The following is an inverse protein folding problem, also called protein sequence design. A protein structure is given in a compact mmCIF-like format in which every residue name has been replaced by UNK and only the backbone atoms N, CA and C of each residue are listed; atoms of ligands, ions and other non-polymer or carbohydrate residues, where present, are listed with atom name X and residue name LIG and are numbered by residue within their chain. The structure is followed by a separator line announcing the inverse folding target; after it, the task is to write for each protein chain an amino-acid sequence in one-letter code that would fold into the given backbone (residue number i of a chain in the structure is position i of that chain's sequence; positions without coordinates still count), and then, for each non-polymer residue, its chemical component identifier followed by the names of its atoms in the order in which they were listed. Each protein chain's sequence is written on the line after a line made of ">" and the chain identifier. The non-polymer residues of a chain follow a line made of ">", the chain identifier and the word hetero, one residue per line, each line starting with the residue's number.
data_IF_238660048105
#
_entry.id   IF_238660048105
#
_cell.length_a   1.000
_cell.length_b   1.000
_cell.length_c   1.000
_cell.angle_alpha   90.00
_cell.angle_beta   90.00
_cell.angle_gamma   90.00
#
_symmetry.space_group_name_H-M   'P 1'
#
loop_
_entity.id
_entity.type
_entity.pdbx_description
1 polymer ?
#
# COMPACT_ATOMS: atom_id res chain seq x y z
N UNK A 1 -62.42 15.33 11.69
CA UNK A 1 -61.86 14.11 12.38
C UNK A 1 -60.98 13.10 12.02
N UNK A 2 -59.71 13.01 13.57
CA UNK A 2 -58.16 12.44 12.97
C UNK A 2 -58.71 11.48 11.51
N UNK A 3 -57.31 11.78 10.77
CA UNK A 3 -56.95 10.12 9.68
C UNK A 3 -55.37 10.20 10.13
N UNK A 4 -54.93 9.42 10.74
CA UNK A 4 -53.53 8.88 10.98
C UNK A 4 -53.00 7.88 9.93
N UNK A 5 -52.26 8.38 9.12
CA UNK A 5 -51.44 6.90 8.54
C UNK A 5 -49.99 7.95 7.80
N UNK A 6 -49.14 7.60 8.61
CA UNK A 6 -47.74 8.15 7.69
C UNK A 6 -47.45 7.31 6.76
N UNK A 7 -46.73 8.04 5.53
CA UNK A 7 -45.13 7.11 5.49
C UNK A 7 -44.41 8.08 4.68
N UNK A 8 -43.18 7.48 5.71
CA UNK A 8 -41.85 7.62 5.90
C UNK A 8 -41.35 8.15 4.07
N UNK A 9 -40.35 9.17 3.44
CA UNK A 9 -39.49 9.14 2.95
C UNK A 9 -39.70 8.59 1.42
N UNK A 10 -40.43 9.83 1.02
CA UNK A 10 -39.42 10.14 -0.38
C UNK A 10 -38.02 10.63 -0.69
N UNK A 11 -37.12 9.94 -0.30
CA UNK A 11 -35.83 10.24 -0.30
C UNK A 11 -35.45 9.43 -1.69
N UNK A 12 -35.57 9.62 -2.96
CA UNK A 12 -35.10 9.63 -4.53
C UNK A 12 -34.38 8.37 -4.66
N UNK A 13 -35.63 6.90 -5.35
CA UNK A 13 -35.07 6.17 -5.63
C UNK A 13 -34.08 6.10 -7.28
N UNK A 14 -33.67 7.20 -7.66
CA UNK A 14 -32.31 6.97 -8.37
C UNK A 14 -31.07 6.57 -8.12
N UNK A 15 -30.76 6.23 -6.84
CA UNK A 15 -29.59 4.93 -6.68
C UNK A 15 -29.66 4.07 -5.80
N UNK A 16 -30.62 3.58 -5.86
CA UNK A 16 -30.72 2.20 -5.52
C UNK A 16 -30.94 0.91 -6.73
N UNK A 17 -30.54 0.88 -7.77
CA UNK A 17 -31.27 0.64 -9.62
C UNK A 17 -29.49 0.46 -10.20
N UNK A 18 -28.61 1.11 -9.87
CA UNK A 18 -27.40 1.15 -10.73
C UNK A 18 -26.45 0.30 -9.49
N UNK A 19 -26.24 -0.43 -9.24
CA UNK A 19 -25.61 -1.63 -8.09
C UNK A 19 -26.26 -2.81 -8.79
N UNK A 20 -26.68 -3.36 -8.99
CA UNK A 20 -26.98 -4.80 -10.50
C UNK A 20 -26.11 -3.99 -11.47
N UNK A 21 -24.71 -3.92 -11.73
CA UNK A 21 -24.08 -4.09 -12.61
C UNK A 21 -24.23 -5.49 -13.13
N UNK A 22 -24.93 -6.04 -13.78
CA UNK A 22 -24.58 -6.91 -15.30
C UNK A 22 -23.63 -6.70 -14.91
N UNK A 23 -22.29 -7.43 -15.14
CA UNK A 23 -21.31 -7.84 -15.71
C UNK A 23 -21.38 -9.00 -16.29
N UNK A 24 -22.38 -8.66 -17.47
CA UNK A 24 -21.96 -9.27 -19.09
C UNK A 24 -20.73 -8.58 -19.13
N UNK A 25 -19.49 -9.51 -18.89
CA UNK A 25 -17.96 -8.90 -18.59
C UNK A 25 -17.70 -9.21 -20.14
N UNK A 26 -16.83 -8.19 -20.70
CA UNK A 26 -15.86 -8.25 -22.14
C UNK A 26 -15.25 -9.59 -21.99
N UNK A 27 -14.87 -10.11 -20.90
CA UNK A 27 -14.41 -11.67 -20.79
C UNK A 27 -15.38 -12.69 -21.15
N UNK A 28 -16.76 -12.74 -21.34
CA UNK A 28 -17.40 -13.44 -22.24
C UNK A 28 -17.24 -13.72 -23.48
N UNK A 29 -17.03 -12.50 -24.00
CA UNK A 29 -17.03 -12.59 -25.41
C UNK A 29 -15.76 -12.87 -26.00
N UNK A 30 -15.15 -13.05 -25.33
CA UNK A 30 -13.36 -13.56 -24.91
C UNK A 30 -13.38 -15.67 -24.74
N UNK A 31 -13.92 -15.62 -24.03
CA UNK A 31 -14.06 -17.03 -23.46
C UNK A 31 -15.23 -18.48 -23.54
N UNK A 32 -15.97 -17.73 -24.14
CA UNK A 32 -17.38 -18.67 -24.04
C UNK A 32 -17.66 -19.02 -22.60
N UNK A 33 -17.48 -19.08 -21.76
CA UNK A 33 -17.72 -19.19 -20.26
C UNK A 33 -18.63 -18.62 -19.94
N UNK A 34 -20.00 -18.79 -19.52
CA UNK A 34 -20.56 -17.29 -19.10
C UNK A 34 -20.23 -17.50 -17.49
N UNK A 35 -19.63 -16.54 -16.85
CA UNK A 35 -19.78 -16.96 -15.16
C UNK A 35 -20.64 -15.80 -14.75
N UNK A 36 -22.06 -16.24 -13.95
CA UNK A 36 -22.40 -16.07 -12.88
C UNK A 36 -22.34 -15.46 -11.71
N UNK A 37 -21.76 -14.47 -10.92
CA UNK A 37 -21.14 -14.48 -9.74
C UNK A 37 -21.78 -13.25 -9.16
N UNK A 38 -23.48 -13.34 -8.55
CA UNK A 38 -23.35 -12.60 -7.82
C UNK A 38 -22.78 -11.97 -6.64
N UNK A 39 -22.21 -10.66 -6.90
CA UNK A 39 -21.38 -9.61 -5.78
C UNK A 39 -21.30 -8.23 -6.13
N UNK A 40 -22.14 -8.53 -5.01
CA UNK A 40 -22.65 -7.09 -4.16
C UNK A 40 -20.67 -6.38 -3.90
N UNK A 41 -20.64 -5.24 -4.78
CA UNK A 41 -19.56 -4.72 -4.62
C UNK A 41 -19.87 -3.62 -3.25
N UNK A 42 -19.13 -3.29 -2.61
CA UNK A 42 -19.38 -2.56 -1.27
C UNK A 42 -18.62 -1.52 -1.75
N UNK A 43 -18.12 -1.15 -2.54
CA UNK A 43 -17.94 0.66 -2.97
C UNK A 43 -17.66 0.04 -4.51
N UNK A 44 -18.11 1.28 -5.67
CA UNK A 44 -17.63 1.64 -6.80
C UNK A 44 -15.91 1.28 -6.90
N UNK A 45 -15.60 1.12 -7.93
CA UNK A 45 -13.85 1.58 -8.52
C UNK A 45 -13.72 2.87 -8.22
N UNK A 46 -12.91 3.47 -8.11
CA UNK A 46 -12.71 4.67 -7.98
C UNK A 46 -11.98 5.25 -9.10
N UNK A 47 -12.79 6.53 -10.09
CA UNK A 47 -13.16 6.88 -11.61
C UNK A 47 -11.74 7.26 -12.43
N UNK A 48 -10.93 7.40 -13.13
CA UNK A 48 -10.01 7.45 -13.55
C UNK A 48 -9.47 9.42 -13.59
N UNK A 49 -10.47 9.87 -13.73
CA UNK A 49 -10.50 11.34 -13.55
C UNK A 49 -10.18 11.79 -12.28
N UNK A 50 -10.84 11.05 -11.39
CA UNK A 50 -10.88 12.02 -9.70
C UNK A 50 -9.51 11.18 -9.33
N UNK A 51 -8.91 10.28 -9.73
CA UNK A 51 -7.80 9.67 -9.26
C UNK A 51 -6.56 10.94 -10.32
N UNK A 52 -6.46 11.30 -11.07
CA UNK A 52 -6.09 11.93 -11.89
C UNK A 52 -5.99 13.51 -11.76
N UNK A 53 -7.40 14.02 -10.85
CA UNK A 53 -7.37 15.19 -10.83
C UNK A 53 -7.18 15.26 -9.42
N UNK A 54 -6.62 14.13 -8.23
CA UNK A 54 -5.91 13.67 -7.42
C UNK A 54 -4.64 13.93 -7.32
N UNK A 55 -4.25 13.80 -8.02
CA UNK A 55 -2.76 13.45 -8.36
C UNK A 55 -2.54 14.86 -9.09
N UNK A 56 -3.10 15.34 -9.67
CA UNK A 56 -2.72 17.19 -10.09
C UNK A 56 -2.86 18.04 -9.07
N UNK A 57 -3.79 17.40 -8.36
CA UNK A 57 -4.17 18.86 -7.64
C UNK A 57 -2.59 19.04 -6.39
N UNK A 58 -1.45 18.01 -6.29
CA UNK A 58 -0.30 17.71 -5.56
C UNK A 58 -0.36 17.96 -3.98
N UNK A 59 -1.61 17.87 -3.37
CA UNK A 59 -1.99 17.34 -2.21
C UNK A 59 -1.31 16.46 -1.45
N UNK A 60 -1.06 15.38 -1.96
CA UNK A 60 -0.46 14.12 -1.88
C UNK A 60 0.37 13.72 -1.15
N UNK A 61 1.40 14.78 -1.20
CA UNK A 61 2.85 14.11 -0.53
C UNK A 61 3.37 15.88 -0.27
N UNK A 62 4.18 15.90 1.33
CA UNK A 62 5.41 16.85 0.99
C UNK A 62 6.20 16.19 1.39
N UNK A 63 7.51 17.10 1.09
CA UNK A 63 8.84 16.51 1.67
C UNK A 63 9.10 16.04 3.20
N UNK A 64 9.55 14.59 3.35
CA UNK A 64 9.81 14.28 4.76
C UNK A 64 8.63 13.59 5.39
N UNK A 65 7.47 13.37 4.62
CA UNK A 65 6.10 12.96 5.27
C UNK A 65 6.36 11.36 4.57
N UNK A 66 7.73 10.77 4.52
CA UNK A 66 7.77 9.26 4.72
C UNK A 66 6.84 8.46 5.82
N UNK A 67 6.78 9.03 6.78
CA UNK A 67 6.25 8.42 8.29
C UNK A 67 5.01 8.88 8.20
N UNK A 68 4.25 9.00 9.87
CA UNK A 68 3.41 8.74 10.14
C UNK A 68 2.41 10.29 9.83
N UNK A 69 1.61 10.43 9.32
CA UNK A 69 0.84 11.92 8.98
C UNK A 69 0.19 12.07 10.08
N UNK A 70 0.38 13.43 10.49
CA UNK A 70 -0.38 14.30 11.61
C UNK A 70 -1.88 14.29 11.04
N UNK A 71 -2.58 14.48 12.05
CA UNK A 71 -3.88 14.65 11.32
C UNK A 71 -4.43 16.03 10.81
N UNK A 72 -3.80 17.21 11.26
CA UNK A 72 -4.28 18.53 10.51
C UNK A 72 -3.71 17.82 8.64
N UNK A 73 -2.75 17.10 8.78
CA UNK A 73 -2.11 16.54 6.95
C UNK A 73 -3.29 15.91 6.42
N UNK A 74 -4.26 14.93 7.32
CA UNK A 74 -4.97 13.91 6.46
C UNK A 74 -5.97 14.91 6.50
N UNK A 75 -6.63 15.63 7.01
CA UNK A 75 -7.75 16.73 7.09
C UNK A 75 -7.60 17.20 5.51
N UNK A 76 -6.46 17.59 5.33
CA UNK A 76 -6.52 18.35 4.03
C UNK A 76 -6.53 17.36 3.43
N UNK A 77 -6.22 16.11 3.10
CA UNK A 77 -6.01 15.58 1.92
C UNK A 77 -7.47 15.04 1.82
N UNK A 78 -8.02 15.01 3.26
CA UNK A 78 -9.39 14.64 3.00
C UNK A 78 -10.61 15.32 2.41
N UNK A 79 -10.43 16.84 2.51
CA UNK A 79 -10.88 18.10 1.71
C UNK A 79 -10.84 17.56 0.34
N UNK A 80 -9.54 17.58 -0.18
CA UNK A 80 -9.62 17.52 -1.64
C UNK A 80 -10.68 16.14 -1.75
N UNK A 81 -10.45 15.37 -1.60
CA UNK A 81 -10.72 14.18 -1.68
C UNK A 81 -12.35 13.95 -1.75
N UNK A 82 -13.13 14.53 -0.59
CA UNK A 82 -14.12 14.75 -0.35
C UNK A 82 -14.75 15.49 -1.51
N UNK A 83 -14.12 16.75 -2.13
CA UNK A 83 -14.32 17.31 -3.45
C UNK A 83 -14.11 16.44 -4.36
N UNK A 84 -13.47 15.64 -4.59
CA UNK A 84 -13.41 14.91 -5.84
C UNK A 84 -14.37 13.59 -5.81
N UNK A 85 -15.50 13.46 -5.04
CA UNK A 85 -16.05 12.57 -4.36
C UNK A 85 -15.41 11.13 -3.95
N UNK A 86 -14.12 11.15 -3.57
CA UNK A 86 -13.71 10.45 -3.14
C UNK A 86 -13.09 10.14 -1.63
N UNK A 87 -12.99 8.93 -0.90
CA UNK A 87 -12.96 8.80 0.76
C UNK A 87 -11.47 8.87 0.34
N UNK A 88 -11.25 9.21 1.72
CA UNK A 88 -9.55 9.64 2.70
C UNK A 88 -9.37 8.08 2.58
N UNK A 89 -9.76 7.15 2.59
CA UNK A 89 -9.07 5.90 2.50
C UNK A 89 -8.47 5.64 0.68
N UNK A 90 -9.56 6.03 -0.13
CA UNK A 90 -8.59 5.52 -1.19
C UNK A 90 -7.55 6.78 -1.68
N UNK A 91 -7.73 8.28 -0.72
CA UNK A 91 -6.67 9.00 -1.22
C UNK A 91 -5.69 8.57 -0.45
N UNK A 92 -5.47 7.88 0.56
CA UNK A 92 -4.33 7.91 1.09
C UNK A 92 -3.62 6.85 0.71
N UNK A 93 -4.55 5.77 0.13
CA UNK A 93 -4.09 4.43 -0.49
C UNK A 93 -3.18 5.21 -2.23
N UNK A 94 -4.05 5.71 -2.75
CA UNK A 94 -3.12 6.76 -3.89
C UNK A 94 -1.99 7.34 -3.64
N UNK A 95 -1.77 7.93 -2.53
CA UNK A 95 -1.01 8.44 -1.54
C UNK A 95 0.13 7.36 -1.66
N UNK A 96 0.31 6.11 -0.89
CA UNK A 96 1.39 5.68 -0.54
C UNK A 96 1.60 4.96 -1.55
N UNK A 97 0.63 4.53 -2.94
CA UNK A 97 1.51 4.17 -4.23
C UNK A 97 2.55 5.42 -4.81
N UNK A 98 1.77 6.58 -5.04
CA UNK A 98 3.19 7.74 -4.71
C UNK A 98 4.45 7.51 -4.58
N UNK A 99 4.14 7.43 -3.05
CA UNK A 99 5.64 7.58 -2.19
C UNK A 99 6.40 6.20 -2.39
N UNK A 100 5.96 5.17 -2.65
CA UNK A 100 6.51 3.83 -3.52
C UNK A 100 7.14 3.97 -4.30
N UNK A 101 6.65 4.97 -5.55
CA UNK A 101 7.15 5.24 -6.80
C UNK A 101 8.45 5.64 -6.61
N UNK A 102 8.03 7.33 -5.32
CA UNK A 102 9.11 8.23 -5.00
C UNK A 102 10.37 7.42 -4.26
N UNK A 103 10.05 6.50 -3.97
CA UNK A 103 11.33 5.91 -2.97
C UNK A 103 12.01 4.85 -3.87
N UNK A 104 11.16 4.26 -5.00
CA UNK A 104 12.04 3.00 -6.07
C UNK A 104 12.72 4.26 -7.06
N UNK A 105 12.45 5.68 -7.29
CA UNK A 105 13.31 6.22 -8.32
C UNK A 105 14.18 7.04 -7.36
N UNK A 106 14.23 7.23 -6.34
CA UNK A 106 15.16 8.42 -5.33
C UNK A 106 15.85 7.45 -4.39
N UNK A 107 15.52 6.15 -3.85
CA UNK A 107 16.12 4.71 -3.30
C UNK A 107 17.97 5.17 -3.32
N UNK A 108 18.75 5.96 -4.42
CA UNK A 108 20.28 5.58 -4.52
C UNK A 108 20.68 6.51 -3.81
N UNK A 109 19.91 7.80 -3.06
CA UNK A 109 19.62 8.66 -2.44
C UNK A 109 20.31 7.74 -1.20
N UNK A 110 19.95 6.68 -0.72
CA UNK A 110 20.16 6.28 0.41
C UNK A 110 21.79 5.58 0.69
N UNK A 111 21.76 4.58 -1.15
CA UNK A 111 23.07 3.97 -1.45
C UNK A 111 24.33 4.84 -0.79
N UNK A 112 23.97 6.25 -1.71
CA UNK A 112 25.03 7.21 -1.59
C UNK A 112 25.61 8.07 -0.29
N UNK A 113 24.32 7.86 0.62
CA UNK A 113 24.64 8.23 2.03
C UNK A 113 25.06 7.25 3.12
N UNK A 114 24.53 6.08 3.14
CA UNK A 114 24.38 5.02 4.07
C UNK A 114 25.73 5.72 4.93
N UNK A 115 27.17 5.90 4.86
CA UNK A 115 27.73 6.07 5.90
C UNK A 115 28.02 7.42 6.25
N UNK A 116 27.02 8.31 5.78
CA UNK A 116 26.32 9.38 6.27
C UNK A 116 26.03 9.03 7.18
N UNK A 117 24.43 8.05 6.96
CA UNK A 117 23.67 8.10 7.92
C UNK A 117 23.63 7.86 9.02
N UNK A 118 24.52 6.52 9.00
CA UNK A 118 25.13 5.53 10.35
C UNK A 118 25.82 6.88 11.19
N UNK A 119 26.82 7.53 10.39
CA UNK A 119 27.20 7.99 11.79
C UNK A 119 26.26 9.68 12.15
N UNK A 120 25.44 9.76 11.80
CA UNK A 120 24.25 10.52 12.55
C UNK A 120 23.26 9.85 13.31
N UNK A 121 23.41 8.27 12.96
CA UNK A 121 22.98 7.40 14.00
C UNK A 121 23.74 7.10 15.41
N UNK A 122 24.54 7.68 15.00
CA UNK A 122 25.68 6.61 15.92
C UNK A 122 26.23 7.58 16.83
N UNK A 123 25.84 9.38 16.60
CA UNK A 123 25.72 10.34 17.20
C UNK A 123 24.90 10.53 18.03
N UNK A 124 23.77 9.77 18.18
CA UNK A 124 22.43 9.85 19.05
C UNK A 124 21.92 11.20 19.24
N UNK A 125 21.82 12.02 18.19
CA UNK A 125 21.62 13.13 17.65
C UNK A 125 20.45 12.95 16.91
N UNK A 126 20.07 12.61 16.18
CA UNK A 126 18.95 11.95 15.72
C UNK A 126 18.46 10.72 15.40
N UNK A 127 16.66 10.39 15.46
CA UNK A 127 16.35 9.50 15.41
C UNK A 127 16.29 8.90 13.92
N UNK A 128 15.69 7.39 13.73
CA UNK A 128 15.04 7.21 12.17
C UNK A 128 13.95 7.83 11.38
N UNK A 129 13.09 8.74 12.28
CA UNK A 129 12.32 9.79 12.23
C UNK A 129 12.53 10.88 11.82
N UNK A 130 13.75 11.27 12.32
CA UNK A 130 14.13 12.52 11.56
C UNK A 130 15.13 12.65 10.74
N UNK A 131 15.76 11.17 10.14
CA UNK A 131 16.86 11.26 9.46
C UNK A 131 15.76 10.82 8.20
N UNK A 132 14.53 10.07 8.27
CA UNK A 132 13.51 10.09 7.56
C UNK A 132 13.23 11.26 6.89
N UNK A 133 12.17 12.35 7.90
CA UNK A 133 12.18 13.35 7.33
C UNK A 133 13.09 14.45 6.83
N UNK A 134 14.47 15.02 7.26
CA UNK A 134 15.58 14.99 6.45
C UNK A 134 15.91 14.82 5.43
N UNK A 135 16.50 13.46 5.09
CA UNK A 135 16.51 12.76 3.80
C UNK A 135 15.63 12.69 2.86
N UNK A 136 13.97 13.06 3.32
CA UNK A 136 12.71 12.53 2.48
C UNK A 136 13.08 11.27 1.45
N UNK A 137 13.06 10.14 2.56
CA UNK A 137 13.23 8.86 2.42
C UNK A 137 12.49 7.47 3.62
N UNK A 138 11.86 6.68 3.39
CA UNK A 138 11.07 6.11 4.24
C UNK A 138 11.88 5.68 5.26
N UNK A 139 11.22 5.38 6.70
CA UNK A 139 11.56 4.93 7.69
C UNK A 139 12.70 3.61 7.40
N UNK A 140 11.80 2.65 7.18
CA UNK A 140 12.60 0.88 7.00
C UNK A 140 13.72 1.56 5.61
N UNK A 141 13.43 1.85 4.86
CA UNK A 141 14.58 2.59 3.72
C UNK A 141 15.76 3.09 4.62
N UNK A 142 16.12 4.28 5.58
CA UNK A 142 16.62 4.57 6.59
C UNK A 142 17.57 3.56 6.98
N UNK A 143 16.93 2.77 7.51
CA UNK A 143 17.58 1.81 8.77
C UNK A 143 17.95 0.96 7.75
N UNK A 144 17.48 0.27 6.86
CA UNK A 144 18.03 -0.56 5.80
C UNK A 144 19.59 -0.16 5.25
N UNK A 145 19.58 1.17 4.63
CA UNK A 145 20.99 1.39 4.18
C UNK A 145 22.01 1.71 5.62
N UNK A 146 21.72 2.40 6.85
CA UNK A 146 22.49 2.02 8.01
C UNK A 146 22.90 0.67 7.97
N UNK A 147 22.09 -0.55 8.09
CA UNK A 147 22.52 -1.39 8.28
C UNK A 147 23.19 -2.19 6.88
N UNK A 148 22.92 -1.81 5.93
CA UNK A 148 23.61 -2.46 4.72
C UNK A 148 24.96 -1.88 4.67
N UNK A 149 25.51 -0.45 5.42
CA UNK A 149 26.66 -0.07 5.53
C UNK A 149 27.32 -0.63 6.70
N UNK A 150 26.79 -0.83 8.20
CA UNK A 150 27.52 -1.17 9.27
C UNK A 150 27.69 -2.73 8.74
N UNK A 151 27.05 -3.65 8.09
CA UNK A 151 27.10 -4.82 7.98
C UNK A 151 28.22 -5.27 6.97
N UNK A 152 28.34 -3.79 6.25
CA UNK A 152 30.09 -4.09 5.08
C UNK A 152 30.70 -3.56 5.73
N UNK A 153 31.02 -3.18 6.79
CA UNK A 153 32.29 -2.55 7.42
C UNK A 153 32.26 -3.15 8.28
N UNK A 154 32.09 -4.14 9.20
CA UNK A 154 32.06 -5.24 9.60
C UNK A 154 32.77 -6.28 9.39
N UNK A 155 32.50 -6.32 8.18
CA UNK A 155 32.64 -8.10 7.52
C UNK A 155 33.56 -7.46 6.48
N UNK A 156 33.72 -6.33 6.16
CA UNK A 156 34.61 -6.21 4.82
C UNK A 156 34.22 -6.85 3.55
N UNK A 157 34.64 -6.81 2.33
CA UNK A 157 34.42 -7.55 1.26
C UNK A 157 34.17 -9.14 1.40
N UNK A 158 34.52 -9.65 2.32
CA UNK A 158 34.41 -10.92 2.73
C UNK A 158 33.27 -11.54 2.19
N UNK A 159 31.89 -10.75 2.65
CA UNK A 159 30.72 -11.48 2.58
C UNK A 159 30.14 -10.70 1.39
N UNK A 160 29.79 -11.69 0.50
CA UNK A 160 28.44 -11.55 -0.74
C UNK A 160 27.21 -10.69 -0.65
N UNK A 161 26.90 -9.86 -1.02
CA UNK A 161 26.12 -9.04 -1.57
C UNK A 161 24.82 -9.43 -1.26
N UNK A 162 24.67 -10.68 -1.60
CA UNK A 162 23.16 -11.68 -1.40
C UNK A 162 23.25 -11.73 0.33
N UNK A 163 24.15 -12.13 0.74
CA UNK A 163 23.98 -12.52 2.53
C UNK A 163 23.91 -11.49 2.99
N UNK A 164 24.78 -10.55 2.86
CA UNK A 164 24.33 -8.68 3.27
C UNK A 164 22.61 -8.64 3.22
N UNK A 165 22.07 -8.71 1.91
CA UNK A 165 20.91 -8.39 2.18
C UNK A 165 20.16 -9.33 2.60
N UNK A 166 20.38 -10.60 2.61
CA UNK A 166 19.36 -11.79 3.65
C UNK A 166 19.91 -11.30 5.37
N UNK A 167 20.93 -10.79 5.55
CA UNK A 167 20.90 -10.36 7.03
C UNK A 167 20.20 -9.17 7.49
N UNK A 168 20.24 -7.60 6.24
CA UNK A 168 19.32 -6.44 6.43
C UNK A 168 18.05 -6.87 6.56
N UNK A 169 17.50 -7.80 5.78
CA UNK A 169 15.95 -8.52 5.58
C UNK A 169 15.63 -9.26 7.14
N UNK A 170 16.48 -9.83 7.67
CA UNK A 170 16.07 -10.64 8.46
C UNK A 170 16.29 -9.82 9.93
N UNK A 171 16.96 -9.04 9.83
CA UNK A 171 16.72 -7.96 11.39
C UNK A 171 15.06 -7.15 10.75
N UNK A 172 15.27 -6.40 9.28
CA UNK A 172 14.09 -5.69 9.50
C UNK A 172 12.94 -6.33 9.64
N UNK A 173 12.72 -7.55 9.39
CA UNK A 173 11.69 -8.18 9.66
C UNK A 173 11.38 -9.10 10.73
N UNK A 174 12.26 -8.66 11.78
CA UNK A 174 12.41 -8.84 13.11
C UNK A 174 12.41 -10.52 13.43
N UNK A 175 13.26 -11.19 12.26
CA UNK A 175 13.75 -13.02 12.40
C UNK A 175 14.76 -13.16 13.05
N UNK A 176 15.60 -11.83 13.21
CA UNK A 176 16.98 -11.84 13.85
C UNK A 176 16.23 -11.54 15.16
N UNK A 177 16.80 -12.35 15.65
CA UNK A 177 16.63 -11.64 17.44
C UNK A 177 18.12 -12.42 18.64
N UNK A 178 18.14 -12.02 19.50
CA UNK A 178 19.28 -11.82 20.55
C UNK A 178 20.76 -11.33 20.54
N UNK A 179 21.48 -12.20 20.59
CA UNK A 179 22.91 -11.63 20.69
C UNK A 179 23.48 -11.21 19.13
N UNK A 180 22.83 -11.51 18.14
CA UNK A 180 23.26 -11.42 16.63
C UNK A 180 23.03 -9.97 16.85
N UNK A 181 21.55 -9.55 16.75
CA UNK A 181 21.09 -8.45 16.68
C UNK A 181 21.88 -7.20 17.50
N UNK A 182 22.29 -7.45 18.70
CA UNK A 182 22.77 -6.30 19.53
C UNK A 182 24.30 -5.93 18.60
N UNK A 183 24.89 -6.79 17.77
CA UNK A 183 25.81 -6.79 16.82
C UNK A 183 25.78 -5.58 16.32
N UNK A 184 24.78 -5.12 15.67
CA UNK A 184 24.47 -4.50 14.45
C UNK A 184 23.31 -2.78 14.78
N UNK A 185 22.66 -3.37 16.26
CA UNK A 185 21.77 -2.31 16.61
C UNK A 185 21.42 -2.67 17.80
N UNK A 186 21.73 -1.10 18.82
CA UNK A 186 21.56 -1.03 20.00
C UNK A 186 19.87 -1.25 20.16
N UNK A 187 19.60 -1.61 21.96
CA UNK A 187 17.86 -1.16 22.60
C UNK A 187 17.48 0.00 22.17
N UNK A 188 17.96 0.98 22.11
CA UNK A 188 17.30 2.26 21.62
C UNK A 188 16.92 2.00 20.11
N UNK A 189 18.09 1.59 19.06
CA UNK A 189 18.20 2.00 17.54
C UNK A 189 16.70 -0.04 17.23
N UNK A 190 16.84 -0.66 17.95
CA UNK A 190 15.69 -1.67 18.29
C UNK A 190 14.20 -0.83 18.53
N UNK A 191 14.26 -0.21 19.42
CA UNK A 191 12.84 -0.10 19.83
C UNK A 191 12.41 1.19 18.37
N UNK A 192 13.75 2.17 17.56
CA UNK A 192 13.58 3.13 16.75
C UNK A 192 13.08 2.36 15.29
N UNK A 193 13.58 1.19 15.14
CA UNK A 193 13.15 0.02 13.93
C UNK A 193 11.99 -0.52 14.18
N UNK A 194 11.46 -0.88 15.43
CA UNK A 194 9.94 -1.27 15.53
C UNK A 194 9.39 -0.15 15.24
N UNK A 195 9.29 1.10 15.73
CA UNK A 195 8.74 1.99 15.15
C UNK A 195 8.33 3.08 13.87
N UNK A 196 9.65 2.41 13.18
CA UNK A 196 9.90 2.75 11.84
C UNK A 196 9.02 1.55 11.01
N UNK A 197 8.77 0.29 11.81
CA UNK A 197 7.65 -0.42 10.91
C UNK A 197 6.22 -0.27 10.91
N UNK A 198 5.87 0.39 11.80
CA UNK A 198 4.33 0.81 12.23
C UNK A 198 4.20 1.72 11.27
N UNK A 199 5.00 2.76 11.38
CA UNK A 199 5.23 4.13 10.71
C UNK A 199 5.03 4.06 9.14
N UNK A 200 6.14 3.60 8.64
CA UNK A 200 6.58 3.26 7.41
C UNK A 200 5.17 2.68 6.19
N UNK A 201 4.49 3.99 5.56
CA UNK A 201 3.72 4.26 4.28
C UNK A 201 5.04 3.08 3.41
N UNK A 202 5.61 2.89 3.05
CA UNK A 202 6.27 1.17 2.71
C UNK A 202 6.24 0.31 2.98
N UNK A 203 5.92 0.03 4.29
CA UNK A 203 6.16 -1.64 4.83
C UNK A 203 4.95 -2.39 4.91
N UNK A 204 5.16 -3.33 4.72
CA UNK A 204 3.88 -4.24 4.85
C UNK A 204 3.31 -3.84 3.72
N UNK A 205 3.10 -4.20 2.56
CA UNK A 205 2.46 -5.06 1.50
C UNK A 205 2.15 -6.07 1.53
N UNK A 206 1.08 -6.59 2.34
CA UNK A 206 0.36 -7.87 2.39
C UNK A 206 -0.56 -7.94 0.74
N UNK A 207 -0.12 -8.92 -0.45
CA UNK A 207 -0.78 -8.80 -1.53
C UNK A 207 -2.11 -8.74 -1.64
N UNK A 208 -3.00 -7.54 -1.55
CA UNK A 208 -4.35 -7.72 -0.93
C UNK A 208 -4.78 -6.54 -0.62
N UNK A 209 -3.65 -5.48 0.23
CA UNK A 209 -4.64 -4.72 1.25
C UNK A 209 -4.14 -3.00 0.46
N UNK A 210 -3.92 -2.47 -0.78
CA UNK A 210 -3.74 -1.27 -1.38
C UNK A 210 -3.69 -1.56 -3.21
N UNK A 211 -4.98 -1.32 -3.84
CA UNK A 211 -5.21 -1.02 -5.23
C UNK A 211 -5.81 0.20 -6.01
N UNK A 212 -5.40 1.10 -5.42
CA UNK A 212 -6.02 2.50 -5.46
C UNK A 212 -4.84 3.30 -6.48
N UNK A 213 -5.22 3.90 -7.37
CA UNK A 213 -3.37 4.28 -7.63
C UNK A 213 -2.54 3.58 -8.43
N UNK A 214 -2.83 2.19 -8.91
CA UNK A 214 -2.35 1.17 -9.30
C UNK A 214 -2.01 1.08 -10.75
N UNK A 215 -3.09 2.34 -11.33
CA UNK A 215 -2.96 2.18 -12.29
C UNK A 215 -2.05 3.48 -12.86
N UNK A 216 -1.74 4.33 -12.17
CA UNK A 216 -1.06 5.47 -12.60
C UNK A 216 0.80 5.26 -12.17
N UNK A 217 1.16 4.42 -11.30
CA UNK A 217 2.73 3.95 -11.15
C UNK A 217 3.09 2.91 -12.25
N UNK A 218 4.38 3.78 -13.23
CA UNK A 218 4.73 2.93 -13.94
C UNK A 218 4.96 1.62 -13.87
N UNK A 219 5.23 1.26 -12.65
CA UNK A 219 5.81 -0.37 -11.77
C UNK A 219 4.80 -0.90 -11.78
N UNK A 220 3.44 -0.70 -11.24
CA UNK A 220 2.15 -1.51 -10.67
C UNK A 220 1.82 -2.47 -11.60
N UNK A 221 1.40 -2.36 -12.98
CA UNK A 221 0.82 -3.17 -13.68
C UNK A 221 1.67 -4.61 -13.94
N UNK A 222 3.06 -4.56 -13.75
CA UNK A 222 4.31 -5.70 -14.40
C UNK A 222 4.08 -6.74 -12.86
N UNK A 223 3.32 -6.69 -12.08
CA UNK A 223 3.88 -7.38 -10.42
C UNK A 223 2.58 -8.41 -10.62
N UNK A 224 1.04 -7.46 -10.39
CA UNK A 224 -0.07 -8.07 -10.62
C UNK A 224 -0.53 -8.71 -11.82
N UNK A 225 0.15 -8.20 -13.02
CA UNK A 225 0.11 -8.96 -14.40
C UNK A 225 0.82 -10.27 -14.42
N UNK A 226 1.98 -10.23 -13.72
CA UNK A 226 2.89 -11.76 -13.52
C UNK A 226 2.04 -12.64 -12.20
N UNK A 227 1.20 -12.29 -11.75
CA UNK A 227 0.68 -12.94 -10.46
C UNK A 227 -0.35 -13.39 -11.48
N UNK A 228 -1.31 -12.86 -12.07
CA UNK A 228 -2.47 -13.22 -13.22
C UNK A 228 -2.02 -13.95 -14.07
N UNK A 229 -1.29 -13.86 -14.73
CA UNK A 229 -0.64 -14.66 -15.88
C UNK A 229 -0.42 -15.98 -15.14
N UNK A 230 0.23 -16.48 -13.84
CA UNK A 230 0.43 -17.89 -12.73
C UNK A 230 -0.58 -18.16 -12.96
N UNK A 231 -1.81 -17.29 -12.41
CA UNK A 231 -2.98 -18.28 -11.76
C UNK A 231 -3.35 -18.94 -13.14
N UNK A 232 -3.72 -17.74 -14.26
CA UNK A 232 -4.61 -17.74 -15.20
C UNK A 232 -4.08 -19.46 -16.18
N UNK A 233 -2.73 -19.22 -16.04
CA UNK A 233 -1.60 -20.87 -16.27
C UNK A 233 -1.51 -21.75 -15.35
N UNK A 234 -2.15 -21.99 -14.31
CA UNK A 234 -2.69 -22.62 -13.40
C UNK A 234 -3.49 -23.32 -13.15
N UNK A 235 -4.88 -22.55 -13.71
CA UNK A 235 -5.96 -22.73 -13.11
C UNK A 235 -7.01 -22.73 -14.79
N UNK A 236 -5.79 -23.38 -15.91
CA UNK A 236 -6.35 -22.54 -16.65
C UNK A 236 -7.36 -21.98 -17.51
N UNK A 237 -7.43 -21.07 -17.36
CA UNK A 237 -8.50 -19.98 -17.49
C UNK A 237 -8.43 -18.52 -16.78
N UNK A 238 -8.84 -17.42 -17.33
CA UNK A 238 -9.18 -15.60 -16.44
C UNK A 238 -9.87 -16.21 -15.12
N UNK A 239 -9.36 -15.45 -14.14
CA UNK A 239 -9.72 -15.51 -12.57
C UNK A 239 -10.20 -13.85 -12.33
N UNK A 240 -10.71 -14.48 -11.27
CA UNK A 240 -11.59 -13.18 -10.12
C UNK A 240 -10.11 -12.41 -9.06
N UNK A 241 -9.85 -11.60 -9.33
CA UNK A 241 -9.59 -11.10 -7.68
C UNK A 241 -10.50 -10.08 -7.06
N UNK A 242 -10.28 -10.57 -5.91
CA UNK A 242 -11.10 -10.46 -4.87
C UNK A 242 -10.14 -9.03 -4.10
N UNK A 243 -10.39 -7.78 -3.59
CA UNK A 243 -9.52 -7.06 -3.35
C UNK A 243 -10.56 -6.59 -1.90
N UNK A 244 -9.38 -6.27 -1.03
CA UNK A 244 -9.98 -6.25 0.42
C UNK A 244 -9.97 -4.44 0.78
N UNK A 245 -9.50 -3.68 -0.17
CA UNK A 245 -9.96 -2.30 -0.15
C UNK A 245 -10.15 -1.34 -1.50
N UNK A 246 -10.66 -1.96 -2.45
CA UNK A 246 -11.48 -1.73 -3.73
C UNK A 246 -10.44 -1.37 -4.56
N UNK A 247 -10.12 -0.79 -5.49
CA UNK A 247 -9.54 -1.11 -7.11
C UNK A 247 -9.53 0.07 -7.70
N UNK A 248 -7.99 0.20 -8.34
CA UNK A 248 -8.42 1.62 -9.67
C UNK A 248 -9.36 1.62 -10.63
N UNK A 249 -10.25 2.00 -11.05
CA UNK A 249 -11.22 2.02 -12.32
C UNK A 249 -9.99 1.51 -13.54
N UNK A 250 -8.63 2.57 -13.72
CA UNK A 250 -7.89 1.99 -14.97
C UNK A 250 -6.92 0.74 -14.70
N UNK A 251 -7.16 -0.02 -13.25
CA UNK A 251 -6.33 -1.74 -13.77
C UNK A 251 -7.60 -2.15 -14.14
N UNK A 252 -9.52 -2.32 -14.17
CA UNK A 252 -9.97 -2.89 -14.54
C UNK A 252 -9.71 -2.59 -15.99
N UNK A 253 -9.63 -1.05 -16.85
CA UNK A 253 -9.26 -1.03 -17.96
C UNK A 253 -7.79 -2.30 -18.88
N UNK A 254 -6.94 -2.23 -18.31
CA UNK A 254 -5.35 -2.75 -17.94
C UNK A 254 -5.67 -4.22 -17.95
N UNK A 255 -6.49 -5.05 -17.63
CA UNK A 255 -7.05 -6.19 -17.05
C UNK A 255 -8.09 -6.98 -17.54
N UNK A 256 -8.88 -6.34 -19.16
CA UNK A 256 -9.79 -6.77 -19.08
C UNK A 256 -10.59 -8.02 -19.33
N UNK A 257 -9.81 -9.09 -18.82
CA UNK A 257 -10.29 -10.65 -18.87
C UNK A 257 -9.88 -11.25 -17.53
N UNK A 258 -9.33 -10.14 -16.30
CA UNK A 258 -9.45 -10.52 -15.04
C UNK A 258 -11.12 -9.68 -14.34
N UNK A 259 -11.71 -10.54 -13.55
CA UNK A 259 -13.07 -9.62 -13.17
C UNK A 259 -12.61 -9.38 -11.35
N UNK A 260 -11.91 -8.17 -11.59
CA UNK A 260 -12.05 -7.33 -10.14
C UNK A 260 -13.06 -6.89 -9.38
N UNK A 261 -12.93 -7.75 -7.89
CA UNK A 261 -14.06 -7.46 -7.06
C UNK A 261 -13.79 -6.53 -6.09
N UNK A 262 -14.68 -6.22 -5.11
CA UNK A 262 -13.88 -5.73 -3.78
C UNK A 262 -14.97 -6.35 -2.77
N UNK A 263 -13.83 -6.94 -1.92
CA UNK A 263 -14.83 -7.74 -0.54
C UNK A 263 -15.21 -6.28 0.44
N UNK A 264 -14.79 -4.99 0.00
CA UNK A 264 -14.39 -4.12 1.46
C UNK A 264 -13.72 -4.57 3.08
N UNK A 265 -13.41 -4.16 3.86
CA UNK A 265 -12.63 -4.46 4.95
C UNK A 265 -12.93 -5.98 4.73
N UNK A 266 -11.98 -7.34 4.44
CA UNK A 266 -12.36 -8.42 5.17
C UNK A 266 -11.52 -8.46 6.20
N UNK A 267 -12.78 -8.48 7.36
CA UNK A 267 -12.58 -9.21 8.55
C UNK A 267 -11.62 -10.37 9.01
N UNK A 268 -10.68 -10.68 8.65
CA UNK A 268 -9.78 -11.31 9.46
C UNK A 268 -9.93 -12.13 10.80
N UNK A 269 -10.55 -13.05 11.04
CA UNK A 269 -10.95 -13.90 12.31
C UNK A 269 -9.79 -13.46 12.71
N UNK A 270 -9.75 -13.08 14.17
CA UNK A 270 -8.37 -12.73 15.14
C UNK A 270 -8.02 -14.18 15.41
N UNK A 271 -7.22 -14.90 14.98
CA UNK A 271 -7.11 -16.36 15.40
C UNK A 271 -6.47 -16.41 16.56
N UNK A 272 -6.02 -15.30 17.52
CA UNK A 272 -6.26 -15.36 19.10
C UNK A 272 -7.26 -15.44 19.29
N UNK A 273 -8.26 -16.09 19.23
CA UNK A 273 -9.29 -16.66 20.03
C UNK A 273 -9.65 -18.31 19.93
N UNK A 274 -8.52 -19.05 19.08
CA UNK A 274 -8.94 -20.44 18.80
C UNK A 274 -7.67 -20.98 19.81
N UNK A 275 -6.77 -20.39 20.53
CA UNK A 275 -5.95 -21.43 21.03
C UNK A 275 -6.38 -21.36 22.76
N UNK A 276 -7.67 -22.54 22.69
CA UNK A 276 -8.04 -22.70 24.79
C UNK A 276 -7.33 -24.46 24.48
#
# INVERSE_FOLDING_TARGET
>A
MLLIILPLLLLSQANVALALVSSSSKSFELTGIPREIDWILKSPPVPVDAETSLLESGVLIQRGEFGVLTDPRKEEIGNVCKELGMTLVQGLSVRKQVMVTQSVHSGWKLKKNSGRLSRLMDSGSSSIADLSFSFDQPPVGIIRAILDFRIRETYADALEDHFVKKIVKAIVDGTLVGRHLDDFLSSREQHELEMARQSDVTSFVTPGDNFYGAGTAKHFSRGVQKQIAKYEEEFGGPGAIVYRCGFSALLAERLPNTLLLDAGPLTVPDFSDQIV
#
